data_IF_909222750176
#
_entry.id   IF_909222750176
#
_cell.length_a   1.000
_cell.length_b   1.000
_cell.length_c   1.000
_cell.angle_alpha   90.00
_cell.angle_beta   90.00
_cell.angle_gamma   90.00
#
_symmetry.space_group_name_H-M   'P 1'
#
loop_
_entity.id
_entity.type
_entity.pdbx_description
1 polymer ?
#
# COMPACT_ATOMS: atom_id res chain seq x y z
N UNK A 1 -22.04 8.05 -6.17
CA UNK A 1 -20.96 7.79 -6.19
C UNK A 1 -20.30 7.48 -7.90
N UNK A 2 -19.10 8.29 -8.08
CA UNK A 2 -18.39 8.34 -9.17
C UNK A 2 -17.59 6.66 -9.23
N UNK A 3 -18.09 6.23 -10.23
CA UNK A 3 -17.43 4.53 -10.13
C UNK A 3 -15.79 4.49 -10.90
N UNK A 4 -15.15 3.40 -10.75
CA UNK A 4 -13.55 3.79 -10.97
C UNK A 4 -13.80 2.85 -12.14
N UNK A 5 -15.34 2.60 -13.42
CA UNK A 5 -14.68 1.84 -14.35
C UNK A 5 -14.17 2.94 -15.46
N UNK A 6 -13.47 1.81 -16.55
CA UNK A 6 -11.91 2.12 -16.83
C UNK A 6 -10.74 2.53 -16.26
N UNK A 7 -10.68 3.04 -14.99
CA UNK A 7 -9.67 3.38 -14.41
C UNK A 7 -8.64 2.01 -14.50
N UNK A 8 -7.32 2.43 -14.30
CA UNK A 8 -6.42 1.64 -13.67
C UNK A 8 -5.61 1.71 -12.45
N UNK A 9 -5.93 0.19 -11.29
CA UNK A 9 -4.92 0.60 -9.93
C UNK A 9 -3.87 -0.92 -10.00
N UNK A 10 -2.74 0.13 -10.11
CA UNK A 10 -1.77 -0.95 -9.43
C UNK A 10 -1.57 -0.59 -7.99
N UNK A 11 -1.69 -2.47 -7.39
CA UNK A 11 -1.42 -2.57 -6.11
C UNK A 11 -0.44 -3.13 -5.52
N UNK A 12 1.09 -2.94 -5.20
CA UNK A 12 1.97 -3.26 -5.05
C UNK A 12 1.78 -4.13 -3.36
N UNK A 13 2.21 -5.03 -3.21
CA UNK A 13 1.81 -5.90 -1.90
C UNK A 13 0.49 -6.36 -1.76
N UNK A 14 -0.02 -7.17 -3.36
CA UNK A 14 -1.60 -7.04 -3.22
C UNK A 14 -1.58 -8.26 -2.42
N UNK A 15 -0.75 -9.27 -2.18
CA UNK A 15 -1.28 -10.38 -1.66
C UNK A 15 -0.86 -10.43 0.05
N UNK A 16 -0.75 -9.11 0.65
CA UNK A 16 -0.86 -8.80 2.10
C UNK A 16 -2.08 -8.60 2.45
N UNK A 17 -2.53 -8.35 3.51
CA UNK A 17 -3.92 -8.15 4.47
C UNK A 17 -4.30 -7.30 3.62
N UNK A 18 -3.50 -6.06 3.83
CA UNK A 18 -3.99 -4.47 3.79
C UNK A 18 -4.52 -5.01 1.95
N UNK A 19 -3.25 -5.26 1.17
CA UNK A 19 -3.80 -5.23 0.06
C UNK A 19 -4.36 -5.81 -0.69
N UNK A 20 -5.01 -6.81 -0.03
CA UNK A 20 -6.00 -7.88 -0.68
C UNK A 20 -7.12 -6.78 -0.66
N UNK A 21 -7.43 -6.18 0.54
CA UNK A 21 -9.13 -5.57 1.05
C UNK A 21 -8.57 -4.53 -0.33
N UNK A 22 -7.69 -3.96 -0.34
CA UNK A 22 -7.49 -2.55 -1.61
C UNK A 22 -7.67 -3.06 -2.90
N UNK A 23 -7.74 -4.86 -3.15
CA UNK A 23 -7.77 -5.17 -4.50
C UNK A 23 -9.32 -5.33 -4.59
N UNK A 24 -10.11 -6.09 -3.64
CA UNK A 24 -11.64 -6.18 -4.17
C UNK A 24 -12.00 -4.38 -3.72
N UNK A 25 -12.06 -3.51 -3.12
CA UNK A 25 -12.20 -2.42 -3.15
C UNK A 25 -12.42 -2.02 -4.31
N UNK A 26 -11.27 -1.89 -5.11
CA UNK A 26 -11.58 -1.46 -6.57
C UNK A 26 -12.06 -2.20 -7.76
N UNK A 27 -11.71 -3.12 -7.37
CA UNK A 27 -12.45 -4.06 -8.58
C UNK A 27 -13.73 -4.65 -8.18
N UNK A 28 -14.74 -4.23 -6.75
CA UNK A 28 -15.92 -3.78 -6.58
C UNK A 28 -16.47 -2.24 -7.61
N UNK A 29 -15.68 -1.73 -7.70
CA UNK A 29 -15.93 -0.21 -8.19
C UNK A 29 -15.86 -0.05 -9.78
N UNK A 30 -15.19 -1.15 -10.21
CA UNK A 30 -15.41 -1.92 -12.52
C UNK A 30 -13.69 -1.11 -12.28
N UNK A 31 -13.04 -0.62 -11.23
CA UNK A 31 -11.66 -0.95 -12.24
C UNK A 31 -10.60 -1.81 -12.52
N UNK A 32 -9.77 -1.61 -13.56
CA UNK A 32 -8.94 -2.68 -13.83
C UNK A 32 -7.76 -2.50 -12.31
N UNK A 33 -7.48 -3.64 -11.86
CA UNK A 33 -6.63 -4.27 -10.85
C UNK A 33 -5.67 -5.18 -11.24
N UNK A 34 -4.40 -4.23 -11.09
CA UNK A 34 -2.77 -4.91 -11.14
C UNK A 34 -2.44 -5.28 -10.04
N UNK A 35 -2.48 -6.68 -9.57
CA UNK A 35 -2.08 -7.05 -8.34
C UNK A 35 -0.46 -7.43 -8.24
N UNK A 36 0.30 -6.50 -7.98
CA UNK A 36 1.85 -7.21 -7.61
C UNK A 36 2.58 -7.99 -6.45
N UNK A 37 3.02 -9.07 -6.97
CA UNK A 37 3.27 -9.48 -5.28
C UNK A 37 4.84 -10.06 -5.78
N UNK A 38 5.89 -10.50 -5.07
CA UNK A 38 7.15 -10.81 -5.44
C UNK A 38 6.70 -12.60 -5.81
N UNK A 39 6.07 -13.43 -5.46
CA UNK A 39 5.45 -14.43 -5.14
C UNK A 39 4.49 -14.91 -6.36
N UNK A 40 5.18 -15.44 -7.30
CA UNK A 40 3.59 -15.90 -8.11
C UNK A 40 2.52 -16.97 -7.97
N UNK A 41 3.09 -17.75 -7.13
CA UNK A 41 2.28 -18.99 -6.10
C UNK A 41 1.07 -18.48 -5.25
N UNK A 42 1.11 -16.96 -4.74
CA UNK A 42 0.63 -16.76 -4.27
C UNK A 42 -0.85 -16.11 -4.69
N UNK A 43 -0.51 -15.85 -6.08
CA UNK A 43 -2.11 -15.47 -6.66
C UNK A 43 -3.25 -16.14 -6.06
N UNK A 44 -2.83 -17.43 -6.69
CA UNK A 44 -4.46 -18.46 -6.55
C UNK A 44 -5.17 -18.33 -5.39
N UNK A 45 -4.03 -17.81 -3.87
CA UNK A 45 -4.56 -17.59 -2.87
C UNK A 45 -5.29 -16.37 -2.89
N UNK A 46 -4.67 -15.30 -3.40
CA UNK A 46 -5.51 -14.19 -3.49
C UNK A 46 -6.50 -14.02 -4.42
N UNK A 47 -6.64 -14.79 -5.18
CA UNK A 47 -8.14 -14.99 -6.65
C UNK A 47 -8.84 -15.32 -5.16
N UNK A 48 -8.78 -16.41 -5.12
CA UNK A 48 -9.30 -17.42 -3.94
C UNK A 48 -10.33 -16.09 -2.71
N UNK A 49 -9.03 -15.63 -2.14
CA UNK A 49 -9.52 -14.33 -1.04
C UNK A 49 -10.41 -13.73 -1.75
N UNK A 50 -10.18 -13.20 -3.01
CA UNK A 50 -11.01 -12.27 -3.72
C UNK A 50 -12.60 -12.21 -4.07
N UNK A 51 -12.99 -13.77 -3.68
CA UNK A 51 -14.05 -14.38 -4.62
C UNK A 51 -13.93 -13.59 -5.93
N UNK A 52 -12.78 -13.71 -7.25
CA UNK A 52 -13.23 -12.90 -8.14
C UNK A 52 -14.12 -13.30 -9.11
N UNK A 53 -15.06 -12.15 -9.47
CA UNK A 53 -16.07 -12.52 -10.48
C UNK A 53 -16.11 -12.76 -11.99
N UNK A 54 -16.40 -13.21 -12.78
CA UNK A 54 -15.90 -13.27 -13.98
C UNK A 54 -16.25 -11.64 -14.99
N UNK A 55 -16.55 -11.06 -14.46
CA UNK A 55 -17.18 -9.35 -14.90
C UNK A 55 -16.07 -8.29 -14.13
N UNK A 56 -14.99 -8.81 -13.29
CA UNK A 56 -13.67 -8.11 -12.61
C UNK A 56 -12.88 -8.05 -13.63
N UNK A 57 -12.20 -7.02 -14.02
CA UNK A 57 -10.98 -6.85 -14.61
C UNK A 57 -9.78 -6.85 -13.67
N UNK A 58 -9.20 -7.78 -13.26
CA UNK A 58 -8.08 -8.19 -12.71
C UNK A 58 -6.81 -9.12 -13.61
N UNK A 59 -5.65 -8.54 -13.05
CA UNK A 59 -4.22 -8.49 -13.60
C UNK A 59 -3.10 -9.44 -12.69
N UNK A 60 -1.84 -9.74 -12.90
CA UNK A 60 -1.18 -10.18 -12.01
C UNK A 60 0.05 -9.73 -13.08
N UNK A 61 1.51 -9.37 -11.62
CA UNK A 61 2.71 -9.01 -12.24
C UNK A 61 3.37 -9.59 -10.82
N UNK A 62 4.47 -10.54 -11.59
CA UNK A 62 5.21 -10.57 -10.00
C UNK A 62 6.28 -9.93 -10.38
N UNK A 63 6.67 -8.90 -9.21
CA UNK A 63 7.55 -7.83 -9.21
C UNK A 63 8.32 -7.93 -7.67
N UNK A 64 9.31 -7.05 -7.51
CA UNK A 64 9.27 -6.59 -6.24
C UNK A 64 10.82 -5.10 -6.68
N UNK A 65 10.18 -4.24 -5.61
CA UNK A 65 11.54 -3.24 -5.73
C UNK A 65 12.22 -3.22 -4.61
N UNK A 66 12.83 -3.97 -4.12
CA UNK A 66 14.19 -4.20 -3.24
C UNK A 66 15.53 -3.24 -4.01
N UNK A 67 15.64 -3.41 -5.00
CA UNK A 67 16.44 -3.50 -5.65
C UNK A 67 16.32 -2.52 -7.09
N UNK A 68 17.42 -1.84 -8.30
CA UNK A 68 16.86 -1.15 -9.46
C UNK A 68 16.77 -2.60 -10.41
N UNK A 69 17.31 -3.46 -9.96
CA UNK A 69 17.20 -4.65 -10.88
C UNK A 69 16.15 -5.29 -11.29
N UNK A 70 15.14 -5.62 -9.74
CA UNK A 70 14.76 -5.94 -9.12
C UNK A 70 13.17 -4.75 -9.97
N UNK A 71 13.27 -4.27 -9.78
CA UNK A 71 12.20 -2.65 -10.07
C UNK A 71 11.83 -3.12 -11.66
N UNK A 72 12.60 -2.94 -11.91
CA UNK A 72 12.86 -2.84 -13.68
C UNK A 72 12.15 -4.42 -14.26
N UNK A 73 12.24 -5.46 -13.53
CA UNK A 73 11.57 -6.82 -13.53
C UNK A 73 10.52 -6.44 -13.24
N UNK A 74 10.08 -5.88 -12.52
CA UNK A 74 8.52 -5.63 -11.95
C UNK A 74 7.74 -4.58 -12.78
N UNK A 75 8.21 -3.87 -13.13
CA UNK A 75 7.89 -3.04 -14.68
C UNK A 75 7.76 -3.76 -15.90
N UNK A 76 8.60 -4.36 -16.18
CA UNK A 76 8.15 -5.19 -17.21
C UNK A 76 6.66 -6.15 -16.90
N UNK A 77 6.67 -6.80 -15.87
CA UNK A 77 5.51 -7.16 -15.61
C UNK A 77 4.44 -6.52 -15.51
N UNK A 78 4.48 -5.57 -14.94
CA UNK A 78 3.19 -4.65 -14.77
C UNK A 78 2.96 -3.64 -15.98
N UNK A 79 3.74 -3.23 -17.38
CA UNK A 79 3.82 -2.98 -18.50
C UNK A 79 3.24 -3.98 -19.35
N UNK A 80 3.23 -5.41 -19.26
CA UNK A 80 2.57 -6.35 -19.89
C UNK A 80 1.00 -6.45 -19.20
N UNK A 81 0.19 -6.48 -18.09
CA UNK A 81 -0.43 -6.50 -17.30
C UNK A 81 -1.48 -5.15 -17.93
N UNK A 82 -0.87 -4.60 -18.07
CA UNK A 82 -1.40 -2.81 -18.06
C UNK A 82 -2.10 -3.06 -19.75
N UNK A 83 -1.79 -3.64 -21.08
CA UNK A 83 -1.78 -4.05 -22.06
C UNK A 83 -2.21 -2.40 -22.84
N UNK A 84 -1.14 -1.93 -22.50
CA UNK A 84 -0.79 -0.33 -23.36
C UNK A 84 -1.65 0.87 -22.69
N UNK A 85 -2.40 0.39 -21.55
CA UNK A 85 -3.40 1.06 -20.22
C UNK A 85 -2.76 2.22 -19.85
N UNK A 86 -2.57 3.32 -19.68
CA UNK A 86 -2.58 4.37 -18.22
C UNK A 86 -2.78 4.05 -16.79
N UNK A 87 -1.49 3.96 -15.87
CA UNK A 87 -2.09 3.97 -14.68
C UNK A 87 -2.73 5.48 -14.11
N UNK A 88 -3.61 4.93 -13.39
CA UNK A 88 -4.33 5.77 -13.05
C UNK A 88 -4.33 6.02 -11.48
N UNK A 89 -3.82 4.95 -10.64
CA UNK A 89 -3.67 4.80 -9.30
C UNK A 89 -2.80 3.77 -9.04
N UNK A 90 -1.65 4.12 -8.07
CA UNK A 90 -0.80 3.22 -7.73
C UNK A 90 -0.96 3.30 -5.68
N UNK A 91 -0.91 2.54 -5.28
CA UNK A 91 -1.44 2.03 -3.63
C UNK A 91 0.29 1.08 -3.32
N UNK A 92 0.52 1.71 -2.91
CA UNK A 92 1.72 0.85 -2.21
C UNK A 92 1.96 0.37 -0.69
N UNK A 93 1.15 -0.93 -0.46
CA UNK A 93 0.77 -1.55 0.79
C UNK A 93 2.25 -2.91 0.78
N UNK A 94 2.81 -2.30 0.92
CA UNK A 94 4.35 -2.90 0.61
C UNK A 94 4.91 -2.96 2.39
N UNK A 95 6.21 -4.07 2.58
CA UNK A 95 6.81 -4.42 3.66
C UNK A 95 5.92 -4.93 4.75
N UNK A 96 6.62 -5.48 6.15
CA UNK A 96 6.24 -6.31 7.27
C UNK A 96 6.56 -6.15 8.15
N UNK A 97 6.05 -6.05 9.53
CA UNK A 97 6.49 -6.07 10.69
C UNK A 97 7.20 -7.35 11.06
N UNK A 98 8.36 -6.73 11.04
CA UNK A 98 9.71 -7.65 11.52
C UNK A 98 10.18 -7.54 13.59
N UNK A 99 10.16 -8.66 14.01
CA UNK A 99 10.59 -8.49 15.49
C UNK A 99 12.12 -8.75 15.71
N UNK A 100 12.24 -7.70 16.57
CA UNK A 100 14.11 -8.12 16.41
C UNK A 100 14.35 -8.04 18.31
N UNK A 101 15.88 -8.20 18.49
CA UNK A 101 16.11 -8.14 19.82
C UNK A 101 15.87 -6.36 20.19
N UNK A 102 16.13 -5.83 21.42
CA UNK A 102 15.51 -4.35 21.92
C UNK A 102 16.92 -3.72 20.78
N UNK A 103 16.54 -2.40 20.46
CA UNK A 103 17.49 -1.11 20.02
C UNK A 103 18.81 -1.27 20.07
N UNK A 104 18.93 -1.45 21.35
CA UNK A 104 20.60 -1.55 21.78
C UNK A 104 21.29 -2.82 21.62
N UNK A 105 20.36 -3.96 21.41
CA UNK A 105 21.26 -5.08 21.14
C UNK A 105 21.16 -5.67 19.76
N UNK A 106 20.14 -4.82 19.09
CA UNK A 106 20.19 -4.84 17.41
C UNK A 106 21.74 -4.39 16.77
N UNK A 107 21.95 -4.89 15.71
CA UNK A 107 22.86 -4.98 14.43
C UNK A 107 22.47 -3.81 13.62
N UNK A 108 23.39 -2.81 13.00
CA UNK A 108 23.23 -2.14 11.88
C UNK A 108 22.52 -2.93 10.41
N UNK A 109 22.88 -4.07 10.49
CA UNK A 109 22.33 -5.56 9.14
C UNK A 109 20.76 -5.05 9.61
N UNK A 110 20.49 -5.53 10.88
CA UNK A 110 18.90 -5.31 11.33
C UNK A 110 18.23 -4.22 11.01
N UNK A 111 18.67 -3.40 11.24
CA UNK A 111 18.33 -1.53 11.16
C UNK A 111 18.00 -1.76 9.70
N UNK A 112 19.46 -1.70 8.81
CA UNK A 112 19.27 -1.58 7.13
C UNK A 112 18.32 -2.58 6.86
N UNK A 113 17.93 -4.10 7.46
CA UNK A 113 17.20 -4.72 6.70
C UNK A 113 15.44 -3.97 7.21
N UNK A 114 15.13 -3.81 8.45
CA UNK A 114 13.72 -2.92 8.79
C UNK A 114 13.51 -1.52 7.75
N UNK A 115 14.57 -0.72 7.41
CA UNK A 115 14.39 0.26 6.03
C UNK A 115 14.14 -0.39 4.88
N UNK A 116 15.13 -1.25 4.42
CA UNK A 116 14.87 -2.22 3.39
C UNK A 116 13.59 -2.26 2.84
N UNK A 117 12.82 -3.20 4.17
CA UNK A 117 11.25 -3.71 4.04
C UNK A 117 10.45 -2.56 4.07
N UNK A 118 10.05 -1.39 4.24
CA UNK A 118 9.44 -0.27 4.11
C UNK A 118 9.68 0.60 3.39
N UNK A 119 11.14 1.65 3.92
CA UNK A 119 11.76 2.71 2.87
C UNK A 119 12.01 1.92 1.66
N UNK A 120 13.08 1.30 1.31
CA UNK A 120 13.28 1.26 0.25
C UNK A 120 12.68 0.22 -1.07
N UNK A 121 11.48 -0.34 -0.62
CA UNK A 121 10.37 -1.11 -1.23
C UNK A 121 9.63 1.03 -2.00
N UNK A 122 9.08 1.24 -0.99
CA UNK A 122 8.35 2.43 -1.60
C UNK A 122 9.60 3.82 -2.38
N UNK A 123 11.09 3.90 -1.91
CA UNK A 123 11.52 4.87 -2.49
C UNK A 123 11.87 4.30 -4.10
N UNK A 124 11.86 2.67 -4.11
CA UNK A 124 12.72 2.22 -5.55
C UNK A 124 10.92 2.14 -6.03
N UNK A 125 9.87 1.82 -5.88
CA UNK A 125 8.57 1.95 -6.25
C UNK A 125 8.19 3.24 -6.91
N UNK A 126 8.40 4.36 -5.95
CA UNK A 126 8.36 5.73 -6.70
C UNK A 126 9.03 6.26 -7.59
N UNK A 127 10.66 6.15 -7.17
CA UNK A 127 11.64 5.87 -9.09
C UNK A 127 10.86 5.23 -9.74
N UNK A 128 10.46 4.09 -9.76
CA UNK A 128 10.25 3.72 -11.21
C UNK A 128 8.92 4.05 -11.49
N UNK A 129 7.59 4.38 -11.09
CA UNK A 129 6.07 4.53 -11.15
C UNK A 129 5.64 5.84 -11.86
N UNK A 130 6.76 7.36 -10.39
CA UNK A 130 5.74 8.43 -10.60
C UNK A 130 6.43 9.07 -11.86
N UNK A 131 7.78 9.07 -12.40
CA UNK A 131 7.82 9.59 -13.35
C UNK A 131 6.80 9.09 -14.80
N UNK A 132 5.88 8.01 -15.04
CA UNK A 132 5.19 7.70 -16.31
C UNK A 132 3.78 8.25 -15.16
N UNK A 133 3.63 8.87 -14.14
CA UNK A 133 1.88 9.40 -13.96
C UNK A 133 2.07 10.71 -13.53
N UNK A 134 3.19 11.51 -13.03
CA UNK A 134 3.91 12.79 -12.34
C UNK A 134 2.76 13.95 -13.03
N UNK A 135 2.65 13.67 -15.06
CA UNK A 135 1.84 14.68 -15.41
C UNK A 135 0.30 14.15 -15.55
N UNK A 136 -0.33 13.36 -14.67
CA UNK A 136 -1.69 13.34 -14.93
C UNK A 136 -2.37 12.84 -13.87
N UNK A 137 -3.94 13.14 -13.67
CA UNK A 137 -4.55 13.13 -12.49
C UNK A 137 -4.56 11.81 -11.59
N UNK A 138 -3.54 11.55 -11.71
CA UNK A 138 -3.36 10.24 -10.75
C UNK A 138 -2.76 10.31 -9.33
N UNK A 139 -2.95 9.04 -8.52
CA UNK A 139 -2.15 9.06 -7.38
C UNK A 139 -1.31 8.08 -6.82
N UNK A 140 -0.23 8.53 -6.08
CA UNK A 140 0.87 7.03 -5.42
C UNK A 140 0.43 7.62 -4.26
N UNK A 141 -0.42 6.43 -3.70
CA UNK A 141 -0.76 6.55 -2.07
C UNK A 141 0.49 5.10 -1.69
N UNK A 142 0.97 5.41 -0.32
CA UNK A 142 1.82 4.60 0.60
C UNK A 142 0.84 4.34 1.79
N UNK A 143 1.18 3.08 2.48
CA UNK A 143 0.76 2.21 3.46
C UNK A 143 1.36 2.32 4.26
N UNK A 144 1.43 3.56 5.75
CA UNK A 144 2.03 2.92 7.25
C UNK A 144 1.22 2.67 8.12
N UNK A 145 1.74 2.18 9.09
CA UNK A 145 1.45 1.91 10.58
C UNK A 145 1.08 3.13 11.65
N UNK A 146 0.54 3.22 12.94
CA UNK A 146 0.91 3.91 13.74
C UNK A 146 1.82 3.55 14.53
N UNK A 147 3.00 3.00 14.58
CA UNK A 147 3.51 2.61 15.65
C UNK A 147 4.97 3.97 14.99
N UNK A 148 4.71 4.40 13.73
CA UNK A 148 5.19 6.02 13.35
C UNK A 148 5.40 6.62 14.28
N UNK A 149 4.11 6.54 15.47
CA UNK A 149 3.64 8.21 16.16
C UNK A 149 3.56 7.88 17.37
N UNK A 150 3.33 6.62 18.23
CA UNK A 150 3.58 5.89 19.55
C UNK A 150 4.41 4.76 19.91
N UNK A 151 4.81 4.46 21.03
CA UNK A 151 6.02 3.37 20.94
C UNK A 151 5.39 2.47 21.22
N UNK A 152 6.34 1.37 20.85
CA UNK A 152 5.66 0.09 20.62
C UNK A 152 5.02 -0.59 21.76
N UNK A 153 4.12 -1.45 21.81
CA UNK A 153 3.89 -2.60 22.84
C UNK A 153 4.85 -3.51 23.43
N UNK A 154 5.82 -3.84 22.58
CA UNK A 154 6.70 -4.68 22.68
C UNK A 154 8.03 -3.76 22.62
N UNK A 155 9.28 -3.69 22.96
CA UNK A 155 10.71 -3.45 22.62
C UNK A 155 10.78 -3.69 20.92
N UNK A 156 10.66 -5.58 21.24
CA UNK A 156 11.00 -5.97 19.54
C UNK A 156 10.08 -5.61 18.41
N UNK A 157 9.32 -4.93 18.46
CA UNK A 157 8.28 -4.20 17.27
C UNK A 157 9.40 -2.73 16.73
N UNK A 158 10.30 -2.39 17.42
CA UNK A 158 10.99 -0.86 17.23
C UNK A 158 11.30 -1.01 15.31
N UNK A 159 11.90 -1.91 14.93
CA UNK A 159 12.00 -2.13 13.36
C UNK A 159 10.28 -0.89 12.89
N UNK A 160 9.33 -1.55 13.48
CA UNK A 160 8.05 -1.23 12.59
C UNK A 160 7.96 0.46 13.11
N UNK A 161 8.49 0.85 14.17
CA UNK A 161 8.31 2.01 14.23
C UNK A 161 9.47 3.23 13.03
N UNK A 162 10.10 2.40 13.27
CA UNK A 162 11.49 3.22 12.39
C UNK A 162 10.70 3.41 10.79
N UNK A 163 10.74 1.99 10.54
CA UNK A 163 9.97 1.40 9.42
C UNK A 163 8.79 2.69 8.71
N UNK A 164 8.03 2.50 9.65
CA UNK A 164 6.65 3.26 9.14
C UNK A 164 7.25 4.78 9.44
N UNK A 165 7.70 5.42 10.20
CA UNK A 165 8.31 6.76 10.28
C UNK A 165 8.77 7.47 9.28
N UNK A 166 9.77 6.11 8.96
CA UNK A 166 10.48 6.77 7.16
C UNK A 166 9.65 6.71 6.16
N UNK A 167 8.35 5.77 6.29
CA UNK A 167 8.03 5.94 4.95
C UNK A 167 7.22 6.83 5.14
N UNK A 168 6.61 7.91 6.26
CA UNK A 168 5.95 9.32 6.89
C UNK A 168 6.74 10.08 6.48
N UNK A 169 7.95 10.26 6.69
CA UNK A 169 8.71 11.52 6.42
C UNK A 169 9.76 11.36 4.16
N UNK A 170 9.20 10.07 4.03
CA UNK A 170 9.41 9.75 2.78
C UNK A 170 8.44 10.68 1.69
N UNK A 171 6.84 10.57 2.45
CA UNK A 171 5.66 11.28 2.06
C UNK A 171 6.00 12.51 1.62
N UNK A 172 6.38 13.62 2.71
CA UNK A 172 6.80 14.94 2.86
C UNK A 172 7.94 15.09 1.62
N UNK A 173 8.86 14.59 1.59
CA UNK A 173 9.75 14.51 0.34
C UNK A 173 9.52 14.62 -1.12
N UNK A 174 8.81 13.55 -1.29
CA UNK A 174 7.98 13.40 -2.65
C UNK A 174 6.88 14.31 -2.77
N UNK A 175 6.27 14.99 -1.64
CA UNK A 175 5.26 16.09 -1.85
C UNK A 175 6.19 17.23 -2.26
N UNK A 176 7.29 17.62 -1.30
CA UNK A 176 7.83 18.55 -2.43
C UNK A 176 8.32 18.85 -3.88
N UNK A 177 8.90 17.62 -4.39
CA UNK A 177 9.55 17.03 -5.17
C UNK A 177 7.96 17.01 -6.33
N UNK A 178 7.08 16.66 -6.26
CA UNK A 178 5.72 16.80 -6.92
C UNK A 178 4.77 17.65 -6.41
N UNK A 179 5.40 18.86 -6.25
CA UNK A 179 4.60 19.87 -5.67
C UNK A 179 3.76 20.77 -7.07
N UNK A 180 4.73 21.13 -8.05
CA UNK A 180 4.16 21.36 -9.50
C UNK A 180 3.12 20.02 -10.27
N UNK A 181 3.70 19.17 -10.11
CA UNK A 181 3.16 17.92 -10.78
C UNK A 181 1.52 17.99 -10.43
N UNK A 182 0.72 17.47 -11.42
CA UNK A 182 -0.99 16.87 -11.20
C UNK A 182 -0.98 15.67 -10.09
N UNK A 183 -0.01 15.32 -10.38
CA UNK A 183 0.04 13.51 -9.43
C UNK A 183 -0.28 13.91 -7.86
N UNK A 184 -0.85 13.17 -7.27
CA UNK A 184 -0.79 13.40 -5.90
C UNK A 184 -0.59 12.20 -4.90
N UNK A 185 0.46 12.50 -4.26
CA UNK A 185 1.58 11.33 -3.23
C UNK A 185 0.86 11.78 -2.19
N UNK A 186 0.53 10.41 -1.66
CA UNK A 186 0.18 10.60 0.23
C UNK A 186 0.17 9.49 0.85
N UNK A 187 0.07 8.91 1.97
CA UNK A 187 0.21 7.86 3.08
C UNK A 187 -0.87 8.04 3.87
N UNK A 188 -1.03 6.96 3.72
CA UNK A 188 -2.69 6.72 4.78
C UNK A 188 -1.64 5.31 5.75
N UNK A 189 -2.16 6.01 7.59
CA UNK A 189 -1.03 5.85 8.48
C UNK A 189 -1.87 5.03 8.94
N UNK A 190 -2.35 3.63 9.18
CA UNK A 190 -2.71 2.99 9.80
C UNK A 190 -2.79 2.26 11.44
N UNK A 191 -2.95 2.93 12.76
CA UNK A 191 -3.02 2.79 14.20
C UNK A 191 -3.41 2.00 14.67
N UNK A 192 -4.56 0.97 14.01
CA UNK A 192 -5.58 -0.11 14.49
C UNK A 192 -5.11 -1.46 13.70
N UNK A 193 -5.26 -2.96 14.71
CA UNK A 193 -5.38 -3.94 13.70
C UNK A 193 -6.07 -4.49 12.98
N UNK A 194 -5.99 -4.94 11.54
CA UNK A 194 -6.30 -5.19 10.42
C UNK A 194 -6.79 -6.98 10.32
N UNK A 195 -7.72 -7.06 10.67
CA UNK A 195 -8.00 -8.91 10.11
C UNK A 195 -7.31 -8.52 8.37
N UNK A 196 -7.12 -10.26 8.03
CA UNK A 196 -7.43 -10.53 6.83
C UNK A 196 -8.99 -10.60 6.27
N UNK A 197 -9.19 -10.88 4.88
CA UNK A 197 -10.89 -10.07 4.08
C UNK A 197 -11.43 -11.81 4.84
N UNK A 198 -12.56 -11.66 6.00
CA UNK A 198 -13.41 -12.44 6.74
C UNK A 198 -12.79 -13.13 8.15
N UNK A 199 -11.52 -12.64 7.94
CA UNK A 199 -11.04 -13.05 9.51
C UNK A 199 -11.58 -12.18 10.50
N UNK A 200 -11.01 -12.54 11.89
CA UNK A 200 -11.07 -11.74 13.12
C UNK A 200 -10.00 -11.43 14.00
N UNK A 201 -8.71 -11.99 13.18
CA UNK A 201 -7.89 -11.56 14.07
C UNK A 201 -6.56 -11.32 12.87
N UNK A 202 -5.76 -10.30 14.05
CA UNK A 202 -4.72 -9.33 12.92
C UNK A 202 -4.09 -10.57 12.72
N UNK A 203 -2.68 -10.33 12.12
CA UNK A 203 -1.18 -10.90 11.34
C UNK A 203 -0.68 -11.43 12.82
N UNK A 204 -1.25 -10.87 14.10
CA UNK A 204 -0.54 -11.21 15.26
C UNK A 204 -1.33 -12.03 16.40
N UNK A 205 -2.09 -12.18 15.64
CA UNK A 205 -3.81 -13.54 16.74
C UNK A 205 -4.18 -12.16 17.70
N UNK A 206 -4.21 -11.17 17.51
CA UNK A 206 -4.96 -10.21 18.35
C UNK A 206 -6.35 -9.98 17.28
N UNK A 207 -7.87 -9.83 18.09
CA UNK A 207 -8.61 -9.15 17.90
C UNK A 207 -8.61 -8.14 17.10
N UNK A 208 -9.46 -7.97 15.78
CA UNK A 208 -9.45 -7.18 15.11
C UNK A 208 -10.86 -6.85 14.90
N UNK A 209 -11.03 -5.04 14.93
CA UNK A 209 -12.57 -4.54 14.92
C UNK A 209 -13.47 -5.09 13.80
N UNK A 210 -12.24 -5.18 12.53
CA UNK A 210 -12.94 -5.29 10.90
C UNK A 210 -11.61 -5.68 10.41
N UNK A 211 -11.62 -6.25 9.24
CA UNK A 211 -11.04 -6.95 8.23
C UNK A 211 -10.50 -5.76 7.02
N UNK A 212 -10.08 -6.29 6.31
CA UNK A 212 -9.09 -4.96 5.48
C UNK A 212 -10.32 -4.34 4.34
N UNK A 213 -11.38 -5.41 4.06
CA UNK A 213 -12.56 -4.59 3.74
C UNK A 213 -13.12 -3.55 4.32
N UNK A 214 -12.75 -3.45 5.69
CA UNK A 214 -12.90 -2.04 6.30
C UNK A 214 -12.65 -0.89 5.89
N UNK A 215 -11.37 -1.18 5.34
CA UNK A 215 -10.58 -0.35 5.19
C UNK A 215 -11.34 0.94 3.12
N UNK A 216 -11.73 0.10 2.23
CA UNK A 216 -11.94 0.63 1.42
C UNK A 216 -12.77 1.84 1.30
N UNK A 217 -13.19 2.48 2.19
CA UNK A 217 -14.08 3.95 2.06
C UNK A 217 -12.36 5.02 2.19
N UNK A 218 -11.82 4.42 2.59
CA UNK A 218 -10.65 5.71 2.71
C UNK A 218 -9.48 5.94 1.45
N UNK A 219 -9.38 4.73 1.12
CA UNK A 219 -8.33 4.29 -0.31
C UNK A 219 -9.09 4.83 -1.61
N UNK A 220 -10.39 4.62 -1.45
CA UNK A 220 -11.52 5.06 -2.12
C UNK A 220 -11.65 6.96 -2.23
N UNK A 221 -11.40 7.55 -0.69
CA UNK A 221 -12.02 8.60 -1.05
C UNK A 221 -10.41 9.58 -1.40
N UNK A 222 -9.50 8.87 -1.41
CA UNK A 222 -7.84 8.81 -1.61
C UNK A 222 -8.10 9.51 -2.91
N UNK A 223 -8.23 8.34 -3.78
CA UNK A 223 -8.15 8.01 -4.93
C UNK A 223 -9.02 8.98 -5.63
N UNK A 224 -9.97 9.37 -4.68
CA UNK A 224 -11.50 10.68 -5.79
C UNK A 224 -11.30 11.93 -5.32
N UNK A 225 -10.50 12.06 -3.88
CA UNK A 225 -10.09 13.36 -3.44
C UNK A 225 -9.14 14.52 -4.23
N UNK A 226 -9.32 15.25 -2.79
CA UNK A 226 -8.05 16.43 -3.52
C UNK A 226 -6.63 16.18 -2.63
N UNK A 227 -6.74 15.39 -1.72
CA UNK A 227 -5.95 14.95 -0.60
C UNK A 227 -4.02 14.82 -1.70
N UNK A 228 -3.37 15.84 -1.02
CA UNK A 228 -1.99 16.14 -1.55
C UNK A 228 -0.81 16.03 -1.11
N UNK A 229 0.36 15.56 -0.76
CA UNK A 229 1.75 15.72 -0.31
C UNK A 229 1.15 15.31 1.63
N UNK A 230 -0.12 14.73 1.83
CA UNK A 230 -0.25 14.46 3.28
C UNK A 230 -0.11 12.77 3.65
N UNK A 231 0.11 12.66 5.13
CA UNK A 231 0.07 12.00 5.84
C UNK A 231 -1.45 11.78 6.80
N UNK A 232 -1.84 11.10 6.23
CA UNK A 232 -3.57 10.46 6.58
C UNK A 232 -3.67 9.88 7.54
N UNK A 233 -4.02 9.77 9.08
CA UNK A 233 -3.57 8.97 10.24
C UNK A 233 -5.13 8.85 10.42
N UNK A 234 -5.50 7.03 10.45
CA UNK A 234 -6.18 6.48 10.72
C UNK A 234 -6.50 6.10 12.27
N UNK A 235 -6.95 7.05 13.12
CA UNK A 235 -6.23 6.32 14.40
C UNK A 235 -7.82 5.40 14.69
N UNK A 236 -8.94 5.44 14.55
CA UNK A 236 -10.27 4.37 14.93
C UNK A 236 -10.87 4.54 13.21
N UNK A 237 -11.85 3.36 13.26
CA UNK A 237 -12.66 3.40 12.28
C UNK A 237 -13.51 4.20 11.87
N UNK A 238 -13.67 5.17 12.96
CA UNK A 238 -14.51 6.25 12.52
C UNK A 238 -13.87 7.82 11.57
N UNK A 239 -12.30 7.31 11.93
CA UNK A 239 -11.56 8.20 10.51
C UNK A 239 -11.28 7.82 9.62
N UNK A 240 -11.83 6.68 9.38
CA UNK A 240 -12.29 6.03 7.98
C UNK A 240 -13.64 6.30 7.41
N UNK A 241 -14.57 6.67 8.25
CA UNK A 241 -15.75 6.95 7.79
C UNK A 241 -15.88 8.37 7.85
N UNK A 242 -15.23 9.15 8.37
CA UNK A 242 -14.97 10.90 8.30
C UNK A 242 -14.07 10.86 7.06
N UNK A 243 -13.15 10.37 6.56
CA UNK A 243 -12.26 10.15 5.34
C UNK A 243 -12.72 10.81 4.06
N UNK A 244 -13.73 9.29 4.20
CA UNK A 244 -14.84 8.84 2.98
C UNK A 244 -15.98 9.78 2.99
N UNK A 245 -16.17 10.37 3.54
CA UNK A 245 -17.08 11.97 3.49
C UNK A 245 -16.21 12.74 3.03
N UNK A 246 -15.46 12.89 3.24
CA UNK A 246 -14.68 14.46 2.64
C UNK A 246 -14.35 14.68 1.53
#
# INVERSE_FOLDING_TARGET
>A
MSSFNGKTVVVLGATGVVGSGICRAFLDQGALVVAVSRSAGRFDDLKKTLALKPSDAFATAVGDFKDEASSGLAMAGIDRALAGRAIDHVISSQGFVKFGPPPTQSTAAQLNDALADGLTLNFNAAKALLPGIKQRAATFTMVSGGLAHIPPPDPAMWMGTIKNAAVNAFTLGLAAETARDVVRVNTLCIHFGIAPIGGKQNQFGLPAESDSLGLAPAFLAIARGKQKGQVLCLNSWADVDALAKS
#
